data_IF_193449958496
#
_entry.id   IF_193449958496
#
_cell.length_a   1.000
_cell.length_b   1.000
_cell.length_c   1.000
_cell.angle_alpha   90.00
_cell.angle_beta   90.00
_cell.angle_gamma   90.00
#
_symmetry.space_group_name_H-M   'P 1'
#
loop_
_entity.id
_entity.type
_entity.pdbx_description
1 polymer ?
#
# COMPACT_ATOMS: atom_id res chain seq x y z
N UNK A 1 -7.96 -10.01 -1.87
CA UNK A 1 -7.40 -9.70 -2.42
C UNK A 1 -7.63 -10.30 -3.82
N UNK A 2 -6.90 -9.27 -5.12
CA UNK A 2 -6.60 -9.63 -6.27
C UNK A 2 -5.32 -8.82 -6.42
N UNK A 3 -4.76 -10.22 -6.87
CA UNK A 3 -2.99 -9.78 -7.56
C UNK A 3 -2.96 -8.35 -8.03
N UNK A 4 -1.98 -7.89 -7.54
CA UNK A 4 -1.37 -6.39 -7.77
C UNK A 4 -2.60 -5.64 -7.33
N UNK A 5 -2.93 -5.71 -6.38
CA UNK A 5 -4.20 -4.40 -4.91
C UNK A 5 -2.38 -3.72 -4.25
N UNK A 6 -2.34 -2.20 -4.73
CA UNK A 6 -1.21 -1.90 -3.48
C UNK A 6 -1.57 -1.92 -2.16
N UNK A 7 -0.65 -2.32 -1.26
CA UNK A 7 -0.79 -2.34 0.07
C UNK A 7 0.65 -1.83 0.95
N UNK A 8 -0.16 -1.29 1.98
CA UNK A 8 1.02 -0.55 2.82
C UNK A 8 0.71 -2.07 4.00
N UNK A 9 2.57 -2.16 3.62
CA UNK A 9 2.68 -3.42 5.16
C UNK A 9 4.05 -2.65 6.42
N UNK A 10 3.93 -2.56 7.50
CA UNK A 10 4.60 -2.39 8.33
C UNK A 10 5.28 -3.18 9.26
N UNK A 11 6.19 -3.38 9.94
CA UNK A 11 6.84 -4.31 10.61
C UNK A 11 8.46 -4.58 10.56
N UNK A 12 9.30 -5.49 10.86
CA UNK A 12 11.02 -5.70 10.51
C UNK A 12 11.08 -6.23 9.59
N UNK A 13 12.36 -5.86 9.08
CA UNK A 13 12.96 -6.58 8.01
C UNK A 13 13.59 -8.27 8.39
N UNK A 14 13.83 -9.47 8.06
CA UNK A 14 14.49 -10.51 8.76
C UNK A 14 15.24 -11.09 7.34
N UNK A 15 16.44 -11.68 7.71
CA UNK A 15 17.15 -12.80 7.23
C UNK A 15 17.73 -13.53 6.95
N UNK A 16 16.81 -14.94 6.98
CA UNK A 16 17.15 -16.34 7.43
C UNK A 16 17.65 -16.57 6.46
N UNK A 17 18.15 -18.33 6.41
CA UNK A 17 18.51 -19.24 5.81
C UNK A 17 18.35 -20.91 5.82
N UNK A 18 18.48 -20.93 4.75
CA UNK A 18 18.48 -22.59 5.08
C UNK A 18 19.17 -23.56 4.00
N UNK A 19 19.46 -24.93 4.09
CA UNK A 19 19.79 -25.29 2.91
C UNK A 19 18.84 -27.00 2.59
N UNK A 20 19.27 -26.68 1.21
CA UNK A 20 18.55 -27.71 0.12
C UNK A 20 19.40 -27.94 -0.98
N UNK A 21 19.45 -29.27 -1.21
CA UNK A 21 20.13 -29.95 -2.50
C UNK A 21 21.46 -29.38 -2.17
N UNK A 22 21.91 -29.52 -1.26
CA UNK A 22 23.56 -28.95 -1.03
C UNK A 22 23.80 -27.63 -0.95
N UNK A 23 22.82 -26.62 -1.04
CA UNK A 23 23.06 -25.46 -1.31
C UNK A 23 22.27 -24.50 -0.24
N UNK A 24 22.71 -23.51 0.29
CA UNK A 24 22.43 -22.79 1.39
C UNK A 24 21.82 -21.66 0.47
N UNK A 25 20.47 -21.55 1.12
CA UNK A 25 19.41 -20.73 0.59
C UNK A 25 19.38 -19.62 0.91
N UNK A 26 19.08 -18.15 0.80
CA UNK A 26 19.00 -17.16 1.61
C UNK A 26 17.42 -16.64 1.49
N UNK A 27 16.64 -15.93 2.52
CA UNK A 27 15.39 -15.53 2.13
C UNK A 27 15.40 -14.10 3.26
N UNK A 28 15.46 -13.11 2.05
CA UNK A 28 14.98 -11.75 2.94
C UNK A 28 13.40 -11.63 2.99
N UNK A 29 12.74 -11.23 4.01
CA UNK A 29 11.42 -10.79 4.29
C UNK A 29 10.96 -9.94 5.20
N UNK A 30 10.09 -9.15 5.06
CA UNK A 30 9.10 -8.69 6.08
C UNK A 30 8.24 -9.13 6.46
N UNK A 31 8.93 -9.52 8.02
CA UNK A 31 7.49 -9.94 8.75
C UNK A 31 6.96 -8.87 9.12
N UNK A 32 5.35 -8.71 9.05
CA UNK A 32 4.55 -7.78 9.07
C UNK A 32 3.97 -8.03 10.40
N UNK A 33 3.83 -6.84 11.15
CA UNK A 33 2.74 -6.40 12.41
C UNK A 33 1.37 -6.50 11.97
N UNK A 34 1.47 -5.43 10.86
CA UNK A 34 0.03 -5.49 10.38
C UNK A 34 0.22 -4.61 9.00
N UNK A 35 -1.25 -4.28 8.34
CA UNK A 35 -1.00 -3.87 6.62
C UNK A 35 -2.23 -3.32 6.36
N UNK A 36 -2.14 -2.40 5.67
CA UNK A 36 -3.52 -1.66 4.85
C UNK A 36 -3.30 -1.74 3.60
N UNK A 37 -5.25 -2.24 2.72
CA UNK A 37 -5.29 -2.10 1.60
C UNK A 37 -4.93 -0.44 0.94
N UNK A 38 -4.36 -0.11 0.21
CA UNK A 38 -4.37 0.45 -0.24
C UNK A 38 -5.24 1.05 -1.94
N UNK A 39 -5.65 2.79 -1.56
CA UNK A 39 -7.06 2.77 -3.08
C UNK A 39 -6.06 3.06 -4.15
N UNK A 40 -6.45 2.35 -5.57
CA UNK A 40 -5.95 1.97 -6.31
C UNK A 40 -6.02 4.08 -6.82
N UNK A 41 -4.88 4.58 -6.51
CA UNK A 41 -4.59 5.66 -7.14
C UNK A 41 -5.19 5.87 -8.92
N UNK A 42 -6.38 6.53 -9.05
CA UNK A 42 -6.92 6.23 -10.48
C UNK A 42 -5.94 7.59 -10.91
N UNK A 43 -5.03 6.87 -12.01
CA UNK A 43 -4.45 7.59 -13.31
C UNK A 43 -5.07 8.63 -13.61
N UNK A 44 -4.96 10.35 -13.12
CA UNK A 44 -5.75 11.07 -13.77
C UNK A 44 -5.57 10.96 -15.58
N UNK A 45 -6.56 10.77 -15.61
CA UNK A 45 -6.17 11.32 -17.55
C UNK A 45 -6.39 12.96 -17.55
N UNK A 46 -5.07 13.38 -18.08
CA UNK A 46 -5.12 14.88 -18.35
C UNK A 46 -6.69 15.74 -18.70
N UNK A 47 -6.81 16.38 -18.04
CA UNK A 47 -8.19 16.89 -17.43
C UNK A 47 -8.67 16.97 -16.39
N UNK A 48 -8.72 16.35 -15.55
CA UNK A 48 -9.89 16.37 -14.32
C UNK A 48 -9.32 16.42 -13.41
N UNK A 49 -10.25 17.62 -12.77
CA UNK A 49 -9.19 18.56 -11.72
C UNK A 49 -9.87 17.89 -10.58
N UNK A 50 -8.65 17.41 -9.56
CA UNK A 50 -9.46 16.86 -7.98
C UNK A 50 -9.86 17.78 -7.24
N UNK A 51 -10.97 17.59 -6.73
CA UNK A 51 -11.69 18.00 -5.22
C UNK A 51 -10.98 17.28 -4.31
N UNK A 52 -10.53 17.56 -3.45
CA UNK A 52 -10.03 16.77 -2.16
C UNK A 52 -10.49 16.68 -1.08
N UNK A 53 -10.93 15.68 -0.46
CA UNK A 53 -11.98 15.59 0.61
C UNK A 53 -12.39 16.40 1.71
N UNK A 54 -11.18 17.22 1.95
CA UNK A 54 -11.23 18.46 3.00
C UNK A 54 -12.04 19.35 1.92
N UNK A 55 -11.94 19.31 0.77
CA UNK A 55 -12.46 20.83 0.09
C UNK A 55 -14.14 20.87 -0.01
N UNK A 56 -14.62 19.36 0.04
CA UNK A 56 -16.14 19.09 -0.23
C UNK A 56 -16.67 19.48 1.25
N UNK A 57 -15.86 18.87 2.17
CA UNK A 57 -16.69 19.26 3.97
C UNK A 57 -16.09 20.47 4.12
N UNK A 58 -15.81 21.55 3.52
CA UNK A 58 -15.74 23.02 3.65
C UNK A 58 -17.09 23.42 3.03
N UNK A 59 -17.20 22.90 1.76
CA UNK A 59 -18.33 23.30 0.95
C UNK A 59 -20.05 22.93 1.39
N UNK A 60 -19.94 21.98 2.02
CA UNK A 60 -21.53 21.55 2.96
C UNK A 60 -21.48 22.48 4.00
N UNK A 61 -20.36 22.48 4.71
CA UNK A 61 -20.39 23.87 6.17
C UNK A 61 -21.19 25.32 5.70
N UNK A 62 -20.30 26.01 4.59
CA UNK A 62 -20.80 27.06 3.94
C UNK A 62 -22.48 27.19 3.65
N UNK A 63 -22.88 26.18 2.62
CA UNK A 63 -24.25 26.15 2.85
C UNK A 63 -25.31 25.95 3.65
N UNK A 64 -25.19 25.79 4.78
CA UNK A 64 -25.80 25.78 6.20
C UNK A 64 -25.83 27.10 6.53
#
# INVERSE_FOLDING_TARGET
MIQGTPVLIWGTVQVRNYEKDNERKWITEVIAENFQLLDKIKRKKEGEMDLHFDEIEKMEVVNK
#
